data_IF_114505602481
#
_entry.id   IF_114505602481
#
_cell.length_a   1.000
_cell.length_b   1.000
_cell.length_c   1.000
_cell.angle_alpha   90.00
_cell.angle_beta   90.00
_cell.angle_gamma   90.00
#
_symmetry.space_group_name_H-M   'P 1'
#
loop_
_entity.id
_entity.type
_entity.pdbx_description
1 polymer ?
#
# COMPACT_ATOMS: atom_id res chain seq x y z
N UNK A 1 12.17 -40.92 -42.56
CA UNK A 1 12.73 -39.84 -43.04
C UNK A 1 14.13 -39.82 -42.87
N UNK A 2 15.21 -40.18 -43.97
CA UNK A 2 16.34 -39.96 -44.03
C UNK A 2 16.78 -38.73 -44.25
N UNK A 3 17.27 -37.75 -43.46
CA UNK A 3 17.39 -36.48 -44.23
C UNK A 3 17.18 -34.91 -43.18
N UNK A 4 17.67 -35.72 -42.16
CA UNK A 4 16.98 -35.31 -40.93
C UNK A 4 18.88 -34.00 -40.52
N UNK A 5 18.99 -32.65 -40.68
CA UNK A 5 19.92 -31.81 -40.64
C UNK A 5 20.18 -31.52 -39.43
N UNK A 6 20.46 -33.15 -38.75
CA UNK A 6 20.86 -32.91 -37.24
C UNK A 6 22.03 -31.65 -36.93
N UNK A 7 23.16 -31.21 -37.86
CA UNK A 7 24.25 -30.45 -37.51
C UNK A 7 24.00 -29.03 -37.46
N UNK A 8 22.60 -28.64 -37.81
CA UNK A 8 21.86 -27.57 -37.86
C UNK A 8 21.56 -27.37 -36.41
N UNK A 9 21.00 -28.45 -36.18
CA UNK A 9 20.16 -28.61 -35.14
C UNK A 9 21.09 -28.12 -33.74
N UNK A 10 22.20 -29.04 -33.92
CA UNK A 10 23.16 -28.74 -32.93
C UNK A 10 23.90 -27.59 -32.99
N UNK A 11 23.97 -26.89 -34.01
CA UNK A 11 24.73 -25.26 -34.16
C UNK A 11 23.57 -24.69 -33.80
N UNK A 12 22.45 -24.69 -33.68
CA UNK A 12 21.82 -23.70 -33.23
C UNK A 12 21.57 -23.56 -31.20
N UNK A 13 21.60 -25.03 -31.03
CA UNK A 13 21.61 -25.22 -29.69
C UNK A 13 22.74 -24.90 -29.04
N UNK A 14 23.84 -24.78 -30.14
CA UNK A 14 25.10 -24.33 -29.40
C UNK A 14 25.26 -22.77 -29.30
N UNK A 15 24.42 -22.15 -30.69
CA UNK A 15 24.12 -20.79 -30.52
C UNK A 15 23.49 -20.06 -29.00
N UNK A 16 22.31 -20.58 -28.73
CA UNK A 16 21.93 -20.72 -28.12
C UNK A 16 22.09 -21.00 -26.03
N UNK A 17 22.66 -21.77 -26.03
CA UNK A 17 23.42 -22.66 -25.49
C UNK A 17 24.29 -21.11 -24.54
N UNK A 18 25.61 -20.90 -25.80
CA UNK A 18 26.37 -19.96 -25.78
C UNK A 18 26.27 -18.74 -25.29
N UNK A 19 24.37 -17.92 -26.09
CA UNK A 19 24.19 -16.83 -25.67
C UNK A 19 23.78 -16.95 -24.15
N UNK A 20 23.07 -17.91 -23.86
CA UNK A 20 22.47 -18.22 -22.33
C UNK A 20 23.24 -18.01 -20.85
N UNK A 21 24.49 -18.64 -21.80
CA UNK A 21 26.07 -18.73 -20.49
C UNK A 21 26.56 -17.32 -20.78
N UNK A 22 26.63 -16.70 -22.05
CA UNK A 22 27.00 -14.95 -22.17
C UNK A 22 26.12 -13.53 -21.01
N UNK A 23 24.62 -14.40 -21.46
CA UNK A 23 24.23 -13.27 -20.43
C UNK A 23 24.10 -13.85 -18.77
N UNK A 24 23.98 -14.98 -18.38
CA UNK A 24 24.22 -15.45 -17.27
C UNK A 24 25.28 -14.75 -16.67
N UNK A 25 26.52 -14.92 -17.47
CA UNK A 25 27.82 -14.39 -17.16
C UNK A 25 28.24 -12.69 -16.87
N UNK A 26 27.31 -12.12 -17.61
CA UNK A 26 27.02 -10.58 -17.47
C UNK A 26 26.50 -10.36 -16.31
N UNK A 27 25.30 -10.78 -16.21
CA UNK A 27 24.18 -11.13 -15.14
C UNK A 27 25.30 -10.57 -13.54
N UNK A 28 25.85 -11.66 -13.82
CA UNK A 28 26.79 -12.40 -12.28
C UNK A 28 28.30 -11.52 -12.39
N UNK A 29 28.57 -11.08 -13.51
CA UNK A 29 29.40 -9.63 -13.05
C UNK A 29 28.95 -8.09 -13.39
N UNK A 30 28.09 -7.99 -13.12
CA UNK A 30 27.10 -6.76 -12.88
C UNK A 30 26.83 -6.60 -11.79
N UNK A 31 26.25 -8.05 -11.01
CA UNK A 31 26.79 -8.09 -9.78
C UNK A 31 27.74 -7.62 -8.84
N UNK A 32 28.62 -8.45 -9.99
CA UNK A 32 30.23 -8.30 -8.82
C UNK A 32 31.08 -7.24 -9.35
N UNK A 33 30.38 -6.15 -9.72
CA UNK A 33 31.35 -4.98 -10.40
C UNK A 33 30.59 -3.64 -9.21
N UNK A 34 29.25 -3.97 -9.04
CA UNK A 34 28.10 -3.06 -7.78
C UNK A 34 28.75 -3.63 -6.51
N UNK A 35 29.17 -4.59 -6.20
CA UNK A 35 30.05 -5.39 -5.23
C UNK A 35 31.54 -4.12 -4.72
N UNK A 36 31.81 -3.96 -6.02
CA UNK A 36 33.50 -3.79 -5.80
C UNK A 36 34.14 -1.96 -5.96
N UNK A 37 33.27 -1.21 -6.31
CA UNK A 37 33.34 0.08 -6.39
C UNK A 37 32.56 1.13 -5.05
N UNK A 38 32.18 0.57 -4.21
CA UNK A 38 32.25 0.94 -3.06
C UNK A 38 33.31 0.62 -1.65
N UNK A 39 34.32 0.72 -1.75
CA UNK A 39 35.54 0.70 -0.81
C UNK A 39 36.33 1.80 -1.12
N UNK A 40 36.81 2.73 -0.17
CA UNK A 40 37.65 4.08 -0.35
C UNK A 40 39.10 3.23 0.08
N UNK A 41 40.02 3.52 -1.17
CA UNK A 41 41.52 3.26 0.00
C UNK A 41 41.60 4.32 0.76
N UNK A 42 42.21 3.39 1.75
CA UNK A 42 42.81 4.33 2.94
C UNK A 42 43.99 4.14 3.44
N UNK A 43 45.12 4.97 2.90
CA UNK A 43 46.52 4.52 3.50
C UNK A 43 47.00 4.17 4.34
N UNK A 44 47.96 3.35 4.82
CA UNK A 44 48.94 2.97 5.34
C UNK A 44 49.08 3.45 6.99
N UNK A 45 49.13 3.11 7.77
CA UNK A 45 50.28 3.16 9.43
C UNK A 45 49.97 2.46 10.48
N UNK A 46 51.11 1.63 10.64
CA UNK A 46 51.32 1.24 11.58
C UNK A 46 50.43 -0.03 12.54
N UNK A 47 51.02 -1.33 12.70
CA UNK A 47 50.71 -2.24 13.51
C UNK A 47 51.39 -1.80 15.24
N UNK A 48 51.48 -2.18 16.39
CA UNK A 48 51.78 -3.51 16.78
C UNK A 48 50.18 -4.22 17.52
N UNK A 49 50.41 -5.41 17.44
CA UNK A 49 50.69 -6.02 18.76
C UNK A 49 49.46 -7.73 19.09
N UNK A 50 49.19 -8.49 18.13
CA UNK A 50 49.23 -9.91 18.78
C UNK A 50 48.10 -9.97 20.24
N UNK A 51 46.83 -10.80 19.86
CA UNK A 51 46.46 -11.97 20.18
C UNK A 51 45.60 -12.57 19.43
N UNK A 52 45.63 -14.39 19.75
CA UNK A 52 44.92 -15.05 18.75
C UNK A 52 43.60 -15.53 19.61
N UNK A 53 42.94 -15.80 18.42
CA UNK A 53 41.84 -16.71 18.42
C UNK A 53 40.63 -16.31 18.68
N UNK A 54 39.77 -16.39 17.48
CA UNK A 54 38.22 -16.93 17.81
C UNK A 54 37.29 -16.63 16.30
N UNK A 55 37.55 -17.97 15.92
CA UNK A 55 36.48 -18.06 14.92
C UNK A 55 35.07 -18.94 15.13
N UNK A 56 34.23 -18.30 15.53
CA UNK A 56 32.84 -19.01 15.74
C UNK A 56 31.84 -17.66 16.44
N UNK A 57 31.68 -16.89 16.19
CA UNK A 57 30.73 -16.08 17.39
C UNK A 57 30.04 -15.04 16.01
N UNK A 58 28.94 -15.16 15.79
CA UNK A 58 28.26 -14.27 15.08
C UNK A 58 27.09 -14.33 14.54
N UNK A 59 26.42 -15.22 15.40
CA UNK A 59 24.97 -14.90 15.85
C UNK A 59 24.13 -15.38 16.86
N UNK A 60 25.06 -15.74 18.20
CA UNK A 60 24.80 -15.91 19.61
C UNK A 60 24.63 -14.58 20.00
N UNK A 61 25.74 -13.92 19.44
CA UNK A 61 26.00 -11.83 20.42
C UNK A 61 24.82 -11.29 20.03
N UNK A 62 23.69 -11.40 18.77
CA UNK A 62 23.24 -10.68 18.27
C UNK A 62 21.61 -11.08 18.98
N UNK A 63 21.77 -12.58 19.67
CA UNK A 63 20.49 -13.29 20.70
C UNK A 63 20.47 -12.41 21.82
N UNK A 64 21.98 -12.25 22.37
CA UNK A 64 22.12 -12.15 23.55
C UNK A 64 22.40 -10.63 23.72
N UNK A 65 22.17 -10.23 22.77
CA UNK A 65 22.16 -8.34 22.96
C UNK A 65 20.24 -8.13 23.38
N UNK A 66 19.49 -9.20 22.80
CA UNK A 66 17.95 -9.21 23.29
C UNK A 66 17.65 -9.39 24.69
N UNK A 67 18.63 -10.36 24.85
CA UNK A 67 18.62 -11.36 26.68
C UNK A 67 18.35 -10.05 27.07
N UNK A 68 18.66 -9.16 27.13
CA UNK A 68 19.01 -7.93 28.59
C UNK A 68 18.62 -6.84 27.52
N UNK A 69 17.85 -6.63 26.41
CA UNK A 69 17.76 -5.31 26.60
C UNK A 69 15.96 -4.65 26.83
N UNK A 70 16.61 -3.91 27.57
CA UNK A 70 15.23 -3.10 27.64
C UNK A 70 14.46 -2.52 26.93
N UNK A 71 13.26 -2.42 27.03
CA UNK A 71 11.93 -1.99 26.04
C UNK A 71 12.89 -0.93 25.47
N UNK A 72 12.49 -0.24 24.34
CA UNK A 72 12.96 1.12 23.81
C UNK A 72 11.78 1.97 24.41
N UNK A 73 12.28 3.07 24.72
CA UNK A 73 11.55 4.04 25.17
C UNK A 73 10.98 5.10 24.45
N UNK A 74 12.33 5.72 23.82
CA UNK A 74 12.08 6.98 22.40
C UNK A 74 11.62 6.41 21.41
N UNK A 75 10.91 5.21 21.12
CA UNK A 75 11.06 4.42 19.92
C UNK A 75 9.26 5.42 19.40
N UNK A 76 9.98 5.79 17.79
CA UNK A 76 8.28 6.48 17.24
C UNK A 76 7.47 5.47 16.95
N UNK A 77 8.33 4.20 16.58
CA UNK A 77 7.44 3.20 15.88
C UNK A 77 7.90 1.31 16.31
N UNK A 78 7.08 0.89 17.29
CA UNK A 78 8.55 -0.40 17.63
C UNK A 78 7.02 -1.50 17.74
N UNK A 79 7.76 -2.13 16.89
CA UNK A 79 6.81 -3.93 16.46
C UNK A 79 7.53 -4.81 17.61
N UNK A 80 6.50 -5.02 18.67
CA UNK A 80 6.48 -6.01 19.67
C UNK A 80 6.08 -7.14 19.36
N UNK A 81 6.98 -8.51 19.41
CA UNK A 81 6.51 -10.13 19.28
C UNK A 81 6.65 -10.38 20.22
N UNK A 82 5.96 -11.54 20.09
CA UNK A 82 5.72 -12.57 21.14
C UNK A 82 7.01 -14.11 20.82
N UNK A 83 7.65 -14.66 21.87
CA UNK A 83 8.45 -15.40 21.36
C UNK A 83 8.22 -16.55 20.21
N UNK A 84 7.13 -17.26 20.05
CA UNK A 84 6.71 -18.20 18.85
C UNK A 84 6.70 -16.92 17.22
N UNK A 85 6.54 -16.25 17.47
CA UNK A 85 6.62 -15.29 15.81
C UNK A 85 8.21 -15.09 16.26
N UNK A 86 8.88 -14.33 17.02
CA UNK A 86 10.17 -14.28 16.97
C UNK A 86 11.33 -15.35 16.63
N UNK A 87 10.67 -16.94 16.63
CA UNK A 87 11.46 -17.86 16.59
C UNK A 87 10.67 -18.04 14.83
N UNK A 88 9.63 -17.79 14.36
CA UNK A 88 9.65 -18.23 12.91
C UNK A 88 9.79 -16.96 12.00
N UNK A 89 10.26 -15.79 12.34
CA UNK A 89 10.02 -14.32 11.88
C UNK A 89 11.58 -14.00 12.37
N UNK A 90 13.21 -14.59 11.71
CA UNK A 90 14.49 -14.60 12.03
C UNK A 90 14.61 -12.55 12.37
N UNK A 91 15.06 -12.11 13.04
CA UNK A 91 15.11 -10.81 13.54
C UNK A 91 15.80 -9.87 12.53
N UNK A 92 17.45 -10.88 11.98
CA UNK A 92 18.25 -9.73 10.64
C UNK A 92 17.14 -10.11 9.25
N UNK A 93 16.47 -11.01 8.86
CA UNK A 93 15.86 -10.66 7.41
C UNK A 93 14.61 -9.81 8.16
N UNK A 94 13.78 -9.69 9.12
CA UNK A 94 12.85 -8.60 9.08
C UNK A 94 13.43 -7.13 9.28
N UNK A 95 14.60 -7.62 9.97
CA UNK A 95 15.18 -5.97 9.77
C UNK A 95 15.17 -5.52 8.47
N UNK A 96 15.28 -6.25 7.82
CA UNK A 96 15.87 -6.01 6.35
C UNK A 96 14.75 -5.52 5.47
N UNK A 97 13.88 -6.46 5.56
CA UNK A 97 12.47 -6.28 5.08
C UNK A 97 11.72 -4.69 5.71
N UNK A 98 11.91 -4.49 7.00
CA UNK A 98 11.42 -3.27 7.42
C UNK A 98 11.89 -1.91 6.85
N UNK A 99 13.56 -2.19 6.61
CA UNK A 99 14.56 -1.39 5.88
C UNK A 99 13.99 -1.45 4.16
N UNK A 100 13.83 -1.65 3.15
CA UNK A 100 12.82 -2.48 2.42
C UNK A 100 11.53 -1.16 2.23
N UNK A 101 10.40 -1.60 3.23
CA UNK A 101 9.32 -0.93 3.66
C UNK A 101 9.48 0.13 3.33
N UNK A 102 10.34 0.96 4.53
CA UNK A 102 10.45 2.36 4.36
C UNK A 102 10.87 2.96 3.64
N UNK A 103 11.85 2.66 2.78
CA UNK A 103 12.00 2.56 1.00
C UNK A 103 11.18 2.20 -0.08
N UNK A 104 10.22 1.87 0.19
CA UNK A 104 9.51 1.06 -0.82
C UNK A 104 8.15 2.64 -0.16
N UNK A 105 7.57 2.80 0.90
CA UNK A 105 7.12 3.54 1.18
C UNK A 105 7.21 5.15 0.80
N UNK A 106 8.53 5.74 0.87
CA UNK A 106 9.25 6.74 0.54
C UNK A 106 9.15 6.94 -1.39
N UNK A 107 9.30 5.89 -1.93
CA UNK A 107 9.26 5.99 -3.09
C UNK A 107 7.62 5.85 -3.72
N UNK A 108 6.41 5.21 -2.94
CA UNK A 108 5.31 5.17 -3.14
C UNK A 108 4.70 6.54 -3.05
N UNK A 109 4.82 7.08 -1.71
CA UNK A 109 4.03 8.68 -1.43
C UNK A 109 5.27 9.46 -1.18
N UNK A 110 6.20 9.28 -1.26
CA UNK A 110 6.99 10.42 -0.81
C UNK A 110 7.32 11.28 0.59
N UNK A 111 7.21 10.08 0.76
CA UNK A 111 7.21 10.97 2.87
C UNK A 111 8.51 9.95 3.49
N UNK A 112 9.04 10.65 4.56
CA UNK A 112 10.08 10.11 5.13
C UNK A 112 8.94 9.35 6.20
N UNK A 113 9.16 8.10 6.61
CA UNK A 113 8.75 7.43 7.50
C UNK A 113 9.84 6.65 8.66
N UNK A 114 9.74 6.74 9.96
CA UNK A 114 10.34 6.12 10.73
C UNK A 114 10.93 4.67 10.81
N UNK A 115 12.36 4.70 10.69
CA UNK A 115 12.47 2.90 11.00
C UNK A 115 11.76 2.24 12.03
N UNK A 116 11.24 1.24 11.94
CA UNK A 116 10.34 0.27 12.90
C UNK A 116 11.55 -0.20 13.68
N UNK A 117 11.64 -0.07 14.82
CA UNK A 117 12.27 -1.00 15.88
C UNK A 117 11.73 -2.18 16.27
N UNK A 118 12.59 -3.40 16.15
CA UNK A 118 11.71 -4.79 16.13
C UNK A 118 11.97 -5.24 18.09
N UNK A 119 11.05 -5.38 19.02
CA UNK A 119 11.18 -5.79 20.56
C UNK A 119 10.85 -7.11 20.39
N UNK A 120 11.47 -8.21 21.22
CA UNK A 120 10.71 -9.23 21.61
C UNK A 120 10.06 -9.08 23.04
N UNK A 121 9.06 -9.12 23.21
CA UNK A 121 8.48 -9.05 24.54
C UNK A 121 8.05 -10.28 25.22
N UNK A 122 8.77 -10.81 25.90
CA UNK A 122 8.60 -12.29 26.68
C UNK A 122 7.15 -12.30 27.20
N UNK A 123 6.70 -11.27 27.63
CA UNK A 123 5.48 -11.05 28.12
C UNK A 123 3.95 -11.28 27.46
N UNK A 124 4.08 -11.16 26.03
CA UNK A 124 3.27 -11.09 25.00
C UNK A 124 2.83 -12.58 25.08
N UNK A 125 1.99 -13.40 24.45
CA UNK A 125 1.56 -14.93 24.33
C UNK A 125 2.45 -14.57 23.10
N UNK A 126 3.07 -16.03 22.36
CA UNK A 126 4.29 -16.59 21.58
C UNK A 126 3.60 -16.38 20.35
N UNK A 127 2.06 -16.10 20.21
CA UNK A 127 2.11 -16.21 18.56
C UNK A 127 1.40 -14.52 18.44
N UNK A 128 1.56 -13.96 19.24
CA UNK A 128 0.91 -12.46 19.01
C UNK A 128 1.94 -11.72 18.62
N UNK A 129 1.25 -10.32 18.22
CA UNK A 129 2.65 -8.96 17.64
C UNK A 129 1.35 -7.83 18.13
N UNK A 130 2.43 -6.38 18.23
CA UNK A 130 1.31 -5.59 18.59
C UNK A 130 2.46 -4.40 17.48
N UNK A 131 2.16 -3.65 17.32
CA UNK A 131 2.67 -2.19 16.64
C UNK A 131 2.15 -1.15 16.85
N UNK A 132 3.23 -0.13 18.01
CA UNK A 132 2.90 1.58 18.61
C UNK A 132 3.48 2.29 17.62
N UNK A 133 2.51 3.13 18.01
CA UNK A 133 3.42 4.75 17.41
C UNK A 133 3.48 5.64 18.76
N UNK A 134 5.02 6.25 19.24
CA UNK A 134 5.16 6.75 20.35
C UNK A 134 4.31 5.88 21.73
N UNK A 135 4.74 5.01 21.69
CA UNK A 135 4.47 4.36 22.78
C UNK A 135 2.62 4.21 22.63
N UNK A 136 1.63 4.44 21.96
CA UNK A 136 0.44 4.12 21.89
C UNK A 136 0.05 3.18 20.93
N UNK A 137 -0.79 2.15 20.98
CA UNK A 137 -0.90 0.20 20.04
C UNK A 137 -1.61 1.01 19.71
N UNK A 138 -1.93 0.61 18.15
CA UNK A 138 -2.22 1.08 16.65
C UNK A 138 -2.46 0.01 16.32
N UNK A 139 -1.73 -1.48 16.11
CA UNK A 139 -2.59 -2.64 15.73
C UNK A 139 -1.79 -3.68 16.54
N UNK A 140 -2.65 -4.58 16.65
CA UNK A 140 -1.94 -6.10 17.04
C UNK A 140 -2.91 -7.05 16.53
N UNK A 141 -2.26 -8.19 16.77
CA UNK A 141 -2.95 -9.41 16.16
C UNK A 141 -2.37 -10.57 16.37
N UNK A 142 -3.16 -11.98 16.02
CA UNK A 142 -2.25 -13.51 16.57
C UNK A 142 -2.43 -14.24 15.15
N UNK A 143 -1.37 -14.59 15.11
CA UNK A 143 -1.25 -15.49 13.83
C UNK A 143 -0.23 -16.65 14.32
N UNK A 144 -0.57 -17.60 13.73
CA UNK A 144 0.64 -19.13 13.84
C UNK A 144 1.86 -18.60 12.95
N UNK A 145 2.92 -18.19 14.05
CA UNK A 145 4.07 -18.43 13.13
C UNK A 145 4.82 -19.76 12.42
N UNK A 146 3.82 -20.71 12.52
CA UNK A 146 4.19 -22.44 12.06
C UNK A 146 3.29 -22.48 10.56
N UNK A 147 2.30 -21.51 10.24
CA UNK A 147 1.36 -21.34 9.27
C UNK A 147 2.26 -20.44 7.89
N UNK A 148 1.69 -20.39 6.96
CA UNK A 148 2.06 -19.86 5.37
C UNK A 148 0.93 -18.90 5.39
N UNK A 149 0.40 -17.89 4.86
CA UNK A 149 -0.62 -17.82 4.64
C UNK A 149 -0.67 -17.31 2.78
N UNK A 150 -1.42 -17.61 2.51
CA UNK A 150 -1.80 -18.13 0.76
C UNK A 150 -2.12 -16.82 0.22
N UNK A 151 -1.45 -16.46 -0.39
CA UNK A 151 -2.27 -14.81 -1.88
C UNK A 151 -2.61 -15.35 -2.84
N UNK A 152 -2.70 -16.38 -3.05
CA UNK A 152 -3.46 -16.71 -4.47
C UNK A 152 -4.96 -17.66 -4.29
N UNK A 153 -5.69 -18.36 -5.14
CA UNK A 153 -7.02 -18.58 -4.66
C UNK A 153 -6.74 -20.16 -3.92
N UNK A 154 -7.22 -20.69 -2.68
CA UNK A 154 -7.03 -21.64 -2.14
C UNK A 154 -7.39 -22.81 -3.24
N UNK A 155 -8.24 -22.83 -3.86
CA UNK A 155 -8.45 -23.79 -4.92
C UNK A 155 -7.03 -24.67 -5.54
N UNK A 156 -6.02 -23.48 -5.94
CA UNK A 156 -4.68 -23.97 -6.64
C UNK A 156 -4.09 -24.57 -5.53
N UNK A 157 -4.00 -24.57 -4.21
CA UNK A 157 -3.53 -25.62 -2.81
C UNK A 157 -4.38 -26.87 -2.91
N UNK A 158 -5.34 -26.80 -3.57
CA UNK A 158 -5.73 -28.07 -3.32
C UNK A 158 -5.71 -29.39 -4.47
N UNK A 159 -5.26 -28.40 -5.49
CA UNK A 159 -4.59 -29.16 -6.70
C UNK A 159 -3.36 -29.73 -6.67
N UNK A 160 -2.80 -29.45 -5.64
CA UNK A 160 -1.60 -29.45 -5.13
C UNK A 160 -1.37 -30.75 -4.07
N UNK A 161 -2.71 -30.49 -3.82
CA UNK A 161 -2.85 -31.57 -2.11
C UNK A 161 -2.37 -31.15 -1.22
N UNK A 162 -2.14 -29.73 -1.28
CA UNK A 162 -2.30 -29.28 0.52
C UNK A 162 -3.54 -28.99 0.95
N UNK A 163 -3.64 -29.30 1.85
CA UNK A 163 -4.99 -29.00 3.17
C UNK A 163 -4.48 -26.83 3.40
N UNK A 164 -5.64 -26.86 3.45
CA UNK A 164 -5.45 -25.08 3.65
C UNK A 164 -6.74 -25.20 5.20
N UNK A 165 -6.33 -24.22 5.95
CA UNK A 165 -7.51 -23.99 7.05
C UNK A 165 -7.33 -22.58 6.67
N UNK A 166 -8.95 -22.32 7.27
CA UNK A 166 -9.57 -20.85 7.47
C UNK A 166 -8.88 -20.34 9.15
N UNK A 167 -8.32 -19.29 8.96
CA UNK A 167 -8.03 -18.34 10.39
C UNK A 167 -7.78 -17.18 9.85
N UNK A 168 -7.93 -15.89 11.55
CA UNK A 168 -8.24 -14.64 11.41
C UNK A 168 -6.50 -14.53 10.94
N UNK A 169 -7.11 -13.21 9.45
CA UNK A 169 -5.51 -12.45 9.10
C UNK A 169 -5.23 -11.42 9.35
N UNK A 170 -4.28 -11.37 9.90
CA UNK A 170 -3.95 -9.80 10.68
C UNK A 170 -3.80 -8.41 9.38
N UNK A 171 -4.03 -9.08 8.50
CA UNK A 171 -3.27 -8.17 7.04
C UNK A 171 -4.90 -7.84 6.38
N UNK A 172 -6.13 -8.52 6.45
CA UNK A 172 -7.06 -8.63 5.67
C UNK A 172 -8.58 -8.24 6.91
N UNK A 173 -9.59 -7.75 6.19
CA UNK A 173 -10.93 -7.95 7.32
C UNK A 173 -11.79 -9.11 6.98
N UNK A 174 -10.78 -10.27 6.45
CA UNK A 174 -11.44 -11.13 5.77
C UNK A 174 -10.81 -12.25 6.48
N UNK A 175 -11.29 -13.39 6.81
CA UNK A 175 -10.10 -14.49 7.32
C UNK A 175 -9.46 -15.30 6.29
N UNK A 176 -7.92 -15.26 6.56
CA UNK A 176 -7.20 -15.69 5.88
C UNK A 176 -6.75 -17.23 5.59
N UNK A 177 -6.08 -17.55 4.06
CA UNK A 177 -6.43 -19.09 3.66
C UNK A 177 -4.79 -19.45 4.23
N UNK A 178 -4.76 -20.53 5.30
CA UNK A 178 -3.46 -20.67 5.43
C UNK A 178 -3.02 -22.15 5.36
N UNK A 179 -1.75 -22.90 5.16
CA UNK A 179 -1.55 -23.39 4.83
C UNK A 179 0.17 -24.04 5.89
N UNK A 180 0.20 -25.31 6.56
CA UNK A 180 1.16 -25.77 7.52
C UNK A 180 2.62 -25.18 6.59
N UNK A 181 3.51 -24.89 7.36
CA UNK A 181 5.27 -24.38 7.05
C UNK A 181 5.67 -25.47 6.26
N UNK A 182 5.43 -26.93 6.54
CA UNK A 182 6.11 -27.61 5.89
C UNK A 182 5.38 -28.10 4.50
N UNK A 183 4.34 -27.47 3.93
CA UNK A 183 4.01 -27.48 2.45
C UNK A 183 4.71 -26.31 2.03
N UNK A 184 5.64 -25.45 2.30
CA UNK A 184 6.22 -24.26 1.62
C UNK A 184 6.96 -24.57 0.44
N UNK A 185 7.88 -25.81 0.47
CA UNK A 185 8.65 -26.01 -1.01
C UNK A 185 7.71 -26.60 -2.22
N UNK A 186 6.58 -27.45 -1.72
CA UNK A 186 5.23 -27.85 -2.66
C UNK A 186 4.58 -26.77 -3.59
N UNK A 187 4.41 -25.45 -2.43
CA UNK A 187 3.37 -24.28 -3.09
C UNK A 187 4.55 -23.70 -3.77
N UNK A 188 5.86 -23.58 -3.49
CA UNK A 188 6.62 -22.85 -4.05
C UNK A 188 6.94 -23.48 -5.64
N UNK A 189 7.39 -24.98 -5.66
CA UNK A 189 7.34 -25.88 -7.25
C UNK A 189 5.95 -25.69 -7.72
N UNK A 190 4.70 -25.41 -7.68
CA UNK A 190 3.12 -25.10 -8.16
C UNK A 190 3.35 -23.54 -8.29
N UNK A 191 4.27 -22.81 -8.07
CA UNK A 191 4.15 -21.53 -8.48
C UNK A 191 3.38 -20.66 -7.48
N UNK A 192 2.40 -20.97 -6.49
CA UNK A 192 1.67 -20.74 -5.72
C UNK A 192 2.20 -19.65 -4.62
N UNK A 193 1.32 -18.79 -4.31
CA UNK A 193 1.99 -17.34 -3.64
C UNK A 193 1.47 -17.62 -2.30
N UNK A 194 2.99 -17.41 -1.66
CA UNK A 194 2.39 -17.45 0.18
C UNK A 194 3.35 -16.66 0.81
N UNK A 195 3.16 -16.24 1.77
CA UNK A 195 3.72 -15.42 2.85
C UNK A 195 4.29 -16.21 4.35
N UNK A 196 5.06 -16.05 4.80
CA UNK A 196 6.15 -16.29 5.73
C UNK A 196 5.74 -15.29 6.75
N UNK A 197 5.84 -15.44 7.91
CA UNK A 197 5.57 -14.99 9.14
C UNK A 197 6.26 -13.66 9.41
N UNK A 198 7.37 -13.52 8.59
CA UNK A 198 8.29 -11.62 8.40
C UNK A 198 7.55 -11.47 8.03
N UNK A 199 7.37 -11.73 6.50
CA UNK A 199 6.04 -11.31 5.38
C UNK A 199 4.90 -10.97 5.23
N UNK A 200 4.60 -11.40 6.46
CA UNK A 200 3.35 -11.22 7.35
C UNK A 200 3.25 -10.03 8.38
N UNK A 201 4.15 -10.13 8.97
CA UNK A 201 4.22 -8.51 9.65
C UNK A 201 4.91 -7.48 8.98
N UNK A 202 5.89 -7.60 7.87
CA UNK A 202 6.30 -6.42 6.95
C UNK A 202 4.74 -6.33 6.23
N UNK A 203 3.95 -6.89 5.99
CA UNK A 203 2.37 -6.21 5.26
C UNK A 203 1.38 -5.68 6.26
N UNK A 204 1.47 -6.24 7.26
CA UNK A 204 1.08 -5.55 8.81
C UNK A 204 1.87 -3.87 8.81
N UNK A 205 3.02 -3.99 8.42
CA UNK A 205 3.37 -2.74 9.02
C UNK A 205 3.16 -1.87 7.99
N UNK A 206 3.53 -2.52 6.48
CA UNK A 206 3.03 -1.12 5.63
C UNK A 206 1.52 -0.83 5.44
N UNK A 207 0.59 -1.44 5.95
CA UNK A 207 -1.14 -1.47 5.91
C UNK A 207 -0.88 -0.09 6.85
N UNK A 208 0.02 -0.63 8.29
CA UNK A 208 -0.11 0.55 9.45
C UNK A 208 1.00 1.84 9.03
N UNK A 209 2.03 1.99 8.48
CA UNK A 209 2.86 2.85 8.19
C UNK A 209 1.97 3.76 7.35
N UNK A 210 1.24 3.10 5.83
CA UNK A 210 0.74 3.95 5.21
C UNK A 210 -0.15 4.85 6.09
N UNK A 211 -1.38 4.19 6.86
CA UNK A 211 -2.29 4.43 7.52
C UNK A 211 -1.86 5.61 8.17
N UNK A 212 -0.65 5.49 9.38
CA UNK A 212 -0.48 6.70 9.75
C UNK A 212 0.87 8.02 9.14
N UNK A 213 1.24 7.25 7.86
CA UNK A 213 2.10 8.23 6.88
C UNK A 213 2.30 9.84 7.44
N UNK A 214 0.80 10.31 7.45
CA UNK A 214 0.37 11.57 7.23
C UNK A 214 0.68 12.49 8.72
N UNK A 215 0.99 11.57 9.56
CA UNK A 215 1.72 12.03 11.12
C UNK A 215 3.14 11.95 10.88
N UNK A 216 3.74 11.44 10.28
CA UNK A 216 5.15 11.69 10.00
C UNK A 216 5.74 13.11 9.30
N UNK A 217 4.58 13.77 8.97
CA UNK A 217 4.83 14.60 8.02
C UNK A 217 4.35 16.23 8.78
N UNK A 218 5.59 16.75 9.80
CA UNK A 218 4.81 18.16 10.34
C UNK A 218 5.59 18.85 9.33
N UNK A 219 5.47 20.35 10.52
CA UNK A 219 6.18 21.53 9.98
C UNK A 219 8.03 21.28 9.08
N UNK A 220 8.77 20.80 9.97
CA UNK A 220 9.76 20.51 9.62
C UNK A 220 10.00 19.70 9.02
N UNK A 221 9.51 18.27 8.70
CA UNK A 221 9.75 17.81 7.59
C UNK A 221 9.37 18.33 6.23
N UNK A 222 8.17 19.26 6.21
CA UNK A 222 8.08 19.87 5.04
C UNK A 222 8.91 20.67 4.60
N UNK A 223 9.85 21.49 5.73
CA UNK A 223 10.83 22.53 5.59
C UNK A 223 12.39 21.54 4.89
N UNK A 224 12.47 20.47 5.63
CA UNK A 224 13.69 19.66 4.84
C UNK A 224 13.16 19.26 3.73
N UNK A 225 11.80 18.84 3.06
CA UNK A 225 11.30 18.35 2.02
C UNK A 225 11.70 19.76 0.96
N UNK A 226 11.32 20.91 1.21
CA UNK A 226 11.61 21.99 0.62
C UNK A 226 13.00 22.83 0.41
N UNK A 227 13.92 22.44 1.64
CA UNK A 227 14.89 22.54 1.35
C UNK A 227 16.24 21.92 0.32
N UNK A 228 15.37 20.57 0.65
CA UNK A 228 16.21 19.42 -0.70
C UNK A 228 15.72 20.22 -2.28
N UNK A 229 15.12 20.76 -2.48
CA UNK A 229 14.38 21.09 -3.67
C UNK A 229 14.74 22.49 -4.31
N UNK A 230 15.70 23.54 -3.05
CA UNK A 230 16.01 24.65 -3.61
C UNK A 230 16.90 24.38 -4.81
N UNK A 231 17.98 24.00 -4.93
CA UNK A 231 18.86 23.60 -6.14
C UNK A 231 18.30 23.68 -7.28
N UNK A 232 16.69 22.97 -7.29
CA UNK A 232 16.49 22.27 -8.50
C UNK A 232 15.31 23.87 -9.08
N UNK A 233 14.70 24.04 -7.73
CA UNK A 233 13.02 25.11 -7.83
C UNK A 233 13.46 26.25 -6.85
N UNK A 234 14.24 26.42 -6.48
CA UNK A 234 14.19 27.73 -5.51
C UNK A 234 13.34 28.89 -5.88
N UNK A 235 13.24 29.65 -7.61
CA UNK A 235 12.74 30.80 -7.25
C UNK A 235 10.96 30.41 -7.45
N UNK A 236 10.64 28.76 -7.39
CA UNK A 236 9.21 28.17 -7.29
C UNK A 236 9.11 28.61 -5.95
N UNK A 237 9.91 27.95 -5.12
CA UNK A 237 9.96 27.95 -3.53
C UNK A 237 9.50 29.20 -3.08
N UNK A 238 10.43 30.15 -3.87
CA UNK A 238 10.39 31.64 -2.88
C UNK A 238 8.51 32.02 -3.57
N UNK A 239 8.23 31.93 -4.57
CA UNK A 239 6.87 32.56 -4.82
C UNK A 239 5.58 31.87 -3.80
N UNK A 240 5.91 30.43 -3.69
CA UNK A 240 5.23 29.78 -2.96
C UNK A 240 5.06 30.33 -1.12
N UNK A 241 6.47 30.48 -1.13
CA UNK A 241 6.60 31.02 0.64
C UNK A 241 5.73 32.07 0.72
N UNK A 242 5.43 33.07 -0.17
CA UNK A 242 5.26 34.77 -0.53
C UNK A 242 3.73 34.35 -0.22
N UNK A 243 3.29 33.40 -0.94
CA UNK A 243 1.58 33.32 -0.56
C UNK A 243 1.16 32.99 0.51
N UNK A 244 1.86 31.82 0.67
CA UNK A 244 1.41 30.57 1.63
C UNK A 244 2.31 30.48 2.76
N UNK A 245 1.91 30.29 4.12
CA UNK A 245 2.87 29.96 5.11
C UNK A 245 3.17 28.72 5.42
N UNK A 246 4.53 28.03 5.34
CA UNK A 246 4.42 26.89 5.87
C UNK A 246 3.85 26.04 6.41
N UNK A 247 3.50 26.70 7.62
CA UNK A 247 2.24 25.47 8.24
C UNK A 247 1.25 25.14 7.44
N UNK A 248 0.62 25.86 6.48
CA UNK A 248 -0.65 25.53 5.41
C UNK A 248 0.22 24.49 4.36
N UNK A 249 1.01 24.87 3.93
CA UNK A 249 1.92 23.94 3.38
C UNK A 249 1.97 22.54 3.71
N UNK A 250 2.75 22.21 5.16
CA UNK A 250 2.63 20.99 5.81
C UNK A 250 1.30 20.56 6.04
N UNK A 251 0.19 20.90 6.59
CA UNK A 251 -1.54 20.60 6.15
C UNK A 251 -1.99 20.27 4.88
N UNK A 252 -1.74 21.04 4.16
CA UNK A 252 -2.49 20.38 2.81
C UNK A 252 -1.15 18.66 2.19
N UNK A 253 -0.38 19.38 2.47
CA UNK A 253 0.18 18.13 2.04
C UNK A 253 -0.26 16.76 3.05
N UNK A 254 0.00 16.99 4.51
CA UNK A 254 -0.55 15.82 5.42
C UNK A 254 -1.90 15.48 4.93
N UNK A 255 -3.08 16.38 4.24
CA UNK A 255 -4.34 16.28 3.94
C UNK A 255 -3.88 14.92 2.56
N UNK A 256 -3.44 15.27 1.27
CA UNK A 256 -2.96 14.68 0.56
C UNK A 256 -2.04 12.85 0.60
N UNK A 257 -1.16 13.10 2.05
CA UNK A 257 -0.80 11.79 2.27
C UNK A 257 -1.68 11.11 2.92
N UNK A 258 -2.63 11.79 4.30
CA UNK A 258 -4.27 10.83 4.61
C UNK A 258 -4.92 10.22 3.65
N UNK A 259 -4.98 10.51 2.20
CA UNK A 259 -5.82 9.85 1.45
C UNK A 259 -4.90 9.16 0.52
N UNK A 260 -3.25 8.48 0.72
CA UNK A 260 -3.32 7.99 -0.09
C UNK A 260 -2.04 8.31 -1.28
N UNK A 261 -2.38 9.93 -1.54
CA UNK A 261 -1.91 10.48 -2.65
C UNK A 261 -0.54 11.01 -2.55
N UNK A 262 0.88 10.39 -3.18
CA UNK A 262 1.99 10.86 -3.35
C UNK A 262 2.04 12.21 -3.61
N UNK A 263 3.08 12.50 -3.05
CA UNK A 263 3.45 13.75 -3.25
C UNK A 263 5.17 14.05 -3.79
N UNK A 264 5.48 13.21 -4.60
CA UNK A 264 6.75 13.05 -5.61
C UNK A 264 6.24 13.70 -6.38
N UNK A 265 5.31 14.56 -6.88
CA UNK A 265 5.33 15.22 -7.96
C UNK A 265 5.48 16.81 -7.02
N UNK A 266 6.40 17.00 -6.75
CA UNK A 266 6.84 18.34 -5.83
C UNK A 266 6.57 19.49 -6.65
N UNK A 267 7.30 19.44 -8.25
CA UNK A 267 7.26 20.86 -9.31
C UNK A 267 5.78 20.66 -9.12
N UNK A 268 4.61 19.96 -9.63
CA UNK A 268 3.45 19.88 -9.79
C UNK A 268 2.49 20.37 -8.46
N UNK A 269 3.03 19.73 -7.57
CA UNK A 269 2.81 20.11 -6.36
C UNK A 269 2.86 21.96 -5.91
N UNK A 270 4.26 22.26 -6.29
CA UNK A 270 4.46 23.81 -6.23
C UNK A 270 3.69 24.51 -7.20
N UNK A 271 3.71 24.08 -8.07
CA UNK A 271 2.83 24.69 -9.48
C UNK A 271 1.98 25.12 -9.29
N UNK A 272 0.90 24.19 -8.88
CA UNK A 272 -0.77 24.24 -8.53
C UNK A 272 -0.51 25.13 -6.52
N UNK A 273 0.32 25.11 -6.05
CA UNK A 273 0.14 26.07 -4.85
C UNK A 273 0.22 27.72 -5.40
N UNK A 274 1.14 28.11 -6.36
CA UNK A 274 1.05 29.15 -6.50
C UNK A 274 0.15 29.27 -7.20
N UNK A 275 -0.48 28.45 -8.02
CA UNK A 275 -1.83 28.72 -8.66
C UNK A 275 -3.36 29.36 -7.79
N UNK A 276 -3.29 28.71 -7.32
CA UNK A 276 -4.10 28.28 -5.82
C UNK A 276 -4.61 29.29 -4.43
N UNK A 277 -3.03 28.92 -4.24
CA UNK A 277 -2.66 29.68 -3.01
C UNK A 277 -3.17 31.21 -2.61
N UNK A 278 -3.43 32.04 -3.64
CA UNK A 278 -4.02 33.31 -2.95
C UNK A 278 -5.46 33.38 -3.38
N UNK A 279 -5.91 32.52 -3.69
CA UNK A 279 -7.54 32.69 -3.74
C UNK A 279 -8.15 31.72 -2.92
N UNK A 280 -7.74 30.33 -2.44
CA UNK A 280 -8.10 29.58 -1.66
C UNK A 280 -7.63 29.82 0.17
N UNK A 281 -8.19 30.24 0.95
CA UNK A 281 -7.91 30.45 2.45
C UNK A 281 -7.67 29.55 3.56
N UNK A 282 -8.76 27.78 2.74
CA UNK A 282 -8.95 27.33 3.58
C UNK A 282 -7.87 25.85 2.97
N UNK A 283 -6.94 25.04 3.89
CA UNK A 283 -6.39 23.90 3.83
C UNK A 283 -6.94 22.80 2.61
N UNK A 284 -8.07 22.63 3.27
CA UNK A 284 -8.99 21.28 2.45
C UNK A 284 -9.18 21.75 0.93
N UNK A 285 -9.67 23.07 0.78
CA UNK A 285 -9.81 23.69 -0.79
C UNK A 285 -8.59 23.31 -1.36
N UNK A 286 -7.46 24.16 -1.23
CA UNK A 286 -6.57 24.05 -1.24
C UNK A 286 -6.16 22.30 -2.06
N UNK A 287 -5.98 21.67 -0.82
CA UNK A 287 -6.11 20.28 -1.57
C UNK A 287 -6.56 19.57 -2.28
N UNK A 288 -7.87 19.73 -2.55
CA UNK A 288 -8.99 19.61 -3.86
C UNK A 288 -8.26 19.89 -4.96
N UNK A 289 -7.69 21.43 -5.13
CA UNK A 289 -7.24 21.73 -6.71
C UNK A 289 -5.32 20.89 -6.56
N UNK A 290 -5.02 20.52 -5.36
CA UNK A 290 -3.68 20.41 -5.65
C UNK A 290 -3.68 19.11 -6.09
N UNK A 291 -5.15 18.10 -5.42
CA UNK A 291 -5.44 16.71 -6.25
C UNK A 291 -5.66 16.84 -7.47
N UNK A 292 -6.65 17.64 -8.08
CA UNK A 292 -6.95 17.87 -9.60
C UNK A 292 -5.57 18.45 -10.19
N UNK A 293 -4.46 18.94 -9.79
CA UNK A 293 -3.25 19.37 -10.25
C UNK A 293 -2.37 18.22 -10.47
N UNK A 294 -2.95 16.62 -9.87
CA UNK A 294 -2.25 15.68 -9.82
C UNK A 294 -3.01 14.41 -10.15
N UNK A 295 -3.85 14.94 -11.25
CA UNK A 295 -4.69 13.46 -11.50
C UNK A 295 -3.93 12.70 -12.74
N UNK A 296 -2.81 13.01 -13.21
CA UNK A 296 -2.38 12.23 -14.23
C UNK A 296 -2.26 10.70 -13.03
N UNK A 297 -0.95 11.56 -11.77
CA UNK A 297 -0.62 10.15 -10.62
C UNK A 297 -1.49 9.47 -10.03
N UNK A 298 -3.02 10.33 -9.51
CA UNK A 298 -3.90 9.70 -9.03
C UNK A 298 -4.52 8.99 -9.37
N UNK A 299 -4.90 9.23 -11.31
CA UNK A 299 -5.46 8.13 -12.27
C UNK A 299 -4.75 7.00 -12.45
N UNK A 300 -2.94 7.03 -12.23
CA UNK A 300 -2.17 5.65 -12.56
C UNK A 300 -2.35 4.84 -11.23
N UNK A 301 -2.26 5.81 -10.02
CA UNK A 301 -2.38 4.72 -9.05
C UNK A 301 -3.79 3.62 -9.04
N UNK A 302 -4.85 4.27 -9.47
CA UNK A 302 -6.23 3.24 -9.34
C UNK A 302 -6.24 2.52 -11.01
N UNK A 303 -5.57 2.52 -11.55
CA UNK A 303 -5.64 2.35 -13.15
C UNK A 303 -4.83 0.62 -13.13
N UNK A 304 -5.73 -0.11 -13.60
CA UNK A 304 -5.07 -1.45 -14.21
C UNK A 304 -4.61 -1.00 -15.05
N UNK A 305 -3.65 -2.25 -15.60
CA UNK A 305 -2.70 -2.45 -16.40
C UNK A 305 -2.94 -1.88 -18.04
N UNK A 306 -3.84 -1.51 -18.06
CA UNK A 306 -4.67 -1.33 -19.16
C UNK A 306 -5.06 0.00 -19.19
N UNK A 307 -5.35 0.48 -18.51
CA UNK A 307 -5.39 2.47 -17.77
C UNK A 307 -6.78 2.17 -17.38
N UNK A 308 -7.32 1.24 -17.60
CA UNK A 308 -8.71 1.23 -16.90
C UNK A 308 -8.86 1.29 -15.68
N UNK A 309 -10.01 2.78 -14.94
CA UNK A 309 -10.19 2.82 -13.68
C UNK A 309 -11.46 2.37 -13.09
N UNK A 310 -11.69 0.80 -12.06
CA UNK A 310 -13.00 0.99 -11.62
C UNK A 310 -13.45 1.50 -10.87
N UNK A 311 -14.65 2.31 -11.09
CA UNK A 311 -15.64 3.12 -10.09
C UNK A 311 -16.67 2.83 -9.65
N UNK A 312 -17.22 2.99 -8.97
CA UNK A 312 -18.71 3.26 -8.06
C UNK A 312 -19.06 4.56 -8.36
N UNK A 313 -20.24 4.68 -8.93
CA UNK A 313 -20.88 6.27 -9.46
C UNK A 313 -21.70 6.44 -8.59
N UNK A 314 -22.53 8.01 -8.57
CA UNK A 314 -23.30 8.02 -7.81
C UNK A 314 -24.59 8.44 -9.05
N UNK A 315 -25.94 7.82 -8.37
CA UNK A 315 -26.81 8.12 -9.58
C UNK A 315 -27.30 9.57 -9.15
N UNK A 316 -27.65 10.13 -10.76
CA UNK A 316 -28.23 11.30 -10.42
C UNK A 316 -28.96 12.30 -9.84
N UNK A 317 -29.54 11.73 -9.20
CA UNK A 317 -30.47 11.70 -8.43
C UNK A 317 -30.07 12.16 -6.94
N UNK A 318 -29.12 11.28 -6.48
CA UNK A 318 -28.57 11.38 -5.04
C UNK A 318 -27.43 12.45 -5.43
N UNK A 319 -26.97 12.41 -6.61
CA UNK A 319 -26.07 13.55 -6.48
C UNK A 319 -26.67 14.97 -6.78
N UNK A 320 -27.57 15.00 -7.19
CA UNK A 320 -28.32 16.28 -6.97
C UNK A 320 -28.80 16.59 -5.74
N UNK A 321 -29.40 15.79 -4.77
CA UNK A 321 -30.02 15.75 -3.23
C UNK A 321 -28.42 16.09 -2.69
N UNK A 322 -27.57 15.30 -2.73
CA UNK A 322 -26.22 15.69 -2.05
C UNK A 322 -25.77 17.22 -2.20
N UNK A 323 -25.82 17.66 -3.64
CA UNK A 323 -25.02 19.12 -3.91
C UNK A 323 -26.14 19.86 -3.07
N UNK A 324 -27.20 19.91 -3.52
CA UNK A 324 -28.35 20.79 -2.86
C UNK A 324 -28.42 20.83 -1.18
N UNK A 325 -27.92 19.43 -0.65
CA UNK A 325 -27.81 19.64 0.85
C UNK A 325 -26.38 19.99 1.34
N UNK A 326 -25.11 20.10 0.55
CA UNK A 326 -24.42 20.82 0.92
C UNK A 326 -24.06 22.43 0.73
N UNK A 327 -24.77 22.67 -0.61
CA UNK A 327 -25.08 24.26 -0.45
C UNK A 327 -26.09 25.14 0.26
N UNK A 328 -26.73 24.31 1.22
CA UNK A 328 -27.25 24.87 2.16
C UNK A 328 -26.77 24.71 3.45
N UNK A 329 -25.72 24.26 3.64
CA UNK A 329 -25.07 24.27 4.64
C UNK A 329 -23.63 25.37 5.07
N UNK A 330 -23.70 26.80 5.21
CA UNK A 330 -22.98 27.61 4.87
C UNK A 330 -21.51 27.76 6.29
N UNK A 331 -21.73 27.08 7.08
CA UNK A 331 -20.79 26.83 8.35
C UNK A 331 -20.01 25.37 8.55
N UNK A 332 -20.74 24.04 7.67
CA UNK A 332 -19.80 22.97 7.64
C UNK A 332 -20.36 22.71 6.17
N UNK A 333 -19.94 22.82 5.32
CA UNK A 333 -20.07 22.65 3.95
C UNK A 333 -19.43 21.25 3.54
N UNK A 334 -19.48 19.96 4.35
CA UNK A 334 -19.09 19.26 4.25
C UNK A 334 -19.13 17.77 5.07
N UNK A 335 -20.13 17.95 6.06
CA UNK A 335 -21.13 17.36 6.69
C UNK A 335 -22.67 16.89 6.53
N UNK A 336 -22.87 15.60 5.85
CA UNK A 336 -23.80 14.76 5.09
C UNK A 336 -25.29 14.77 6.08
N UNK A 337 -26.31 15.23 6.22
CA UNK A 337 -26.84 14.12 7.28
C UNK A 337 -27.07 12.91 7.33
N UNK A 338 -26.82 12.36 8.27
CA UNK A 338 -26.87 11.33 9.20
C UNK A 338 -28.19 10.29 8.52
N UNK A 339 -29.15 10.66 8.09
CA UNK A 339 -30.26 9.68 7.30
C UNK A 339 -29.43 9.15 5.64
N UNK A 340 -29.04 10.25 5.29
CA UNK A 340 -28.61 9.77 3.79
C UNK A 340 -26.99 9.19 3.85
N UNK A 341 -25.97 9.75 4.90
CA UNK A 341 -25.19 9.45 4.91
C UNK A 341 -24.81 7.75 5.16
N UNK A 342 -25.58 7.45 6.33
CA UNK A 342 -26.33 6.09 6.14
C UNK A 342 -26.48 4.89 5.28
N UNK A 343 -27.35 5.50 4.61
CA UNK A 343 -28.09 4.85 3.40
C UNK A 343 -26.96 4.63 2.77
N UNK A 344 -26.29 5.44 1.87
CA UNK A 344 -24.73 5.32 1.43
C UNK A 344 -23.60 4.44 1.58
N UNK A 345 -23.60 4.73 3.12
CA UNK A 345 -22.45 3.62 3.54
C UNK A 345 -23.24 2.35 3.34
N UNK A 346 -24.47 2.06 4.17
CA UNK A 346 -24.70 0.65 4.15
C UNK A 346 -24.87 -0.13 2.31
N UNK A 347 -24.94 0.95 1.27
CA UNK A 347 -25.13 0.79 0.22
C UNK A 347 -23.69 0.47 -0.37
N UNK A 348 -22.39 1.03 -0.03
CA UNK A 348 -21.33 0.94 -0.21
C UNK A 348 -20.08 -0.38 -0.01
N UNK A 349 -20.83 -0.75 1.41
CA UNK A 349 -20.46 -1.72 1.80
C UNK A 349 -20.89 -3.07 1.29
N UNK A 350 -22.26 -3.21 0.58
CA UNK A 350 -22.83 -4.02 0.37
C UNK A 350 -22.00 -4.20 -1.15
N UNK A 351 -21.94 -3.29 -1.72
CA UNK A 351 -20.89 -3.21 -3.12
C UNK A 351 -19.16 -3.88 -2.78
N UNK A 352 -18.84 -3.26 -1.97
CA UNK A 352 -17.36 -3.88 -1.63
C UNK A 352 -17.38 -5.33 -1.14
N UNK A 353 -18.38 -5.40 -0.72
CA UNK A 353 -18.33 -6.76 -0.62
C UNK A 353 -18.77 -7.84 -1.59
N UNK A 354 -19.09 -7.37 -2.53
CA UNK A 354 -18.74 -8.31 -3.76
C UNK A 354 -17.35 -8.24 -4.34
N UNK A 355 -16.80 -7.05 -3.96
CA UNK A 355 -15.64 -7.27 -5.14
C UNK A 355 -14.51 -8.92 -4.90
N UNK A 356 -13.34 -8.78 -5.46
CA UNK A 356 -12.31 -9.61 -5.46
C UNK A 356 -11.85 -9.22 -4.30
N UNK A 357 -10.68 -9.75 -3.55
CA UNK A 357 -9.74 -9.23 -2.78
C UNK A 357 -8.89 -8.51 -3.28
N UNK A 358 -8.38 -7.92 -2.85
CA UNK A 358 -7.92 -6.66 -3.68
C UNK A 358 -7.74 -6.11 -4.82
N UNK A 359 -9.00 -5.90 -5.08
CA UNK A 359 -9.47 -4.63 -5.97
C UNK A 359 -9.38 -3.65 -5.56
N UNK A 360 -9.13 -2.63 -6.96
CA UNK A 360 -8.75 -0.90 -6.81
C UNK A 360 -9.82 -0.16 -6.96
N UNK A 361 -10.84 -1.41 -7.07
CA UNK A 361 -12.16 -0.12 -7.34
C UNK A 361 -12.62 0.90 -6.47
N UNK A 362 -12.50 2.60 -7.12
CA UNK A 362 -13.04 3.35 -6.13
C UNK A 362 -14.38 3.99 -6.14
N UNK A 363 -14.56 5.02 -5.58
CA UNK A 363 -15.39 5.65 -5.65
C UNK A 363 -15.25 7.18 -6.35
N UNK A 364 -15.93 6.88 -7.45
CA UNK A 364 -15.83 8.67 -8.33
C UNK A 364 -17.20 9.50 -7.76
N UNK A 365 -16.95 10.54 -7.66
CA UNK A 365 -18.29 11.51 -7.64
C UNK A 365 -18.05 13.24 -8.52
N UNK A 366 -18.82 13.48 -8.10
CA UNK A 366 -18.33 15.30 -8.26
C UNK A 366 -17.47 16.02 -7.54
N UNK A 367 -16.73 16.89 -7.90
CA UNK A 367 -15.82 17.55 -6.98
C UNK A 367 -15.81 18.37 -5.66
N UNK A 368 -17.74 18.46 -6.21
CA UNK A 368 -18.00 19.52 -5.02
C UNK A 368 -17.95 18.48 -3.73
N UNK A 369 -18.25 17.00 -4.35
CA UNK A 369 -18.79 16.03 -3.10
C UNK A 369 -17.69 14.99 -2.65
N UNK A 370 -16.70 15.64 -2.92
CA UNK A 370 -15.35 13.93 -2.98
C UNK A 370 -15.52 14.37 -1.41
N UNK A 371 -14.46 15.80 -0.97
CA UNK A 371 -14.01 15.52 0.52
C UNK A 371 -15.38 15.07 1.29
N UNK A 372 -16.11 15.48 1.16
CA UNK A 372 -17.66 15.06 2.38
C UNK A 372 -18.02 13.32 2.06
N UNK A 373 -17.38 12.85 0.67
CA UNK A 373 -17.75 11.38 0.72
C UNK A 373 -16.58 10.81 1.22
N UNK A 374 -15.60 11.29 1.18
CA UNK A 374 -14.07 11.21 2.05
C UNK A 374 -14.27 10.93 3.56
N UNK A 375 -14.81 11.93 4.21
CA UNK A 375 -15.06 12.13 5.49
C UNK A 375 -15.99 10.73 5.86
N UNK A 376 -17.20 10.89 5.45
CA UNK A 376 -18.31 9.78 5.52
C UNK A 376 -17.91 8.32 5.28
N UNK A 377 -17.25 7.55 4.46
CA UNK A 377 -16.00 6.69 4.42
C UNK A 377 -15.35 6.43 5.42
N UNK A 378 -14.50 7.33 5.64
CA UNK A 378 -13.60 7.03 6.91
C UNK A 378 -14.42 6.98 7.90
N UNK A 379 -15.36 7.87 8.09
CA UNK A 379 -16.32 7.45 9.79
C UNK A 379 -17.03 6.40 9.93
N UNK A 380 -17.52 5.97 8.36
CA UNK A 380 -17.98 4.30 8.36
C UNK A 380 -17.11 3.38 8.07
N UNK A 381 -15.84 3.35 8.46
CA UNK A 381 -14.42 2.87 8.50
C UNK A 381 -14.50 1.55 6.88
N UNK A 382 -14.81 1.98 5.96
CA UNK A 382 -14.81 1.30 4.97
C UNK A 382 -13.57 2.12 4.23
N UNK A 383 -12.72 0.84 3.75
CA UNK A 383 -11.64 0.88 3.16
C UNK A 383 -11.81 1.34 1.37
N UNK A 384 -11.93 2.54 1.07
CA UNK A 384 -12.74 2.67 -0.26
C UNK A 384 -11.94 4.03 -0.53
N UNK A 385 -10.87 4.19 -1.97
CA UNK A 385 -10.87 5.12 -2.26
C UNK A 385 -11.62 6.34 -2.77
N UNK A 386 -11.78 7.42 -3.01
CA UNK A 386 -13.22 8.51 -3.60
C UNK A 386 -12.08 9.31 -4.01
N UNK A 387 -12.43 9.96 -5.06
CA UNK A 387 -11.75 10.16 -6.60
C UNK A 387 -13.04 11.32 -6.91
N UNK A 388 -12.49 12.49 -7.66
CA UNK A 388 -13.29 13.65 -7.95
C UNK A 388 -13.38 13.18 -9.66
N UNK A 389 -14.25 13.74 -10.46
CA UNK A 389 -14.39 13.82 -11.88
C UNK A 389 -12.71 14.48 -12.54
N UNK A 390 -12.39 15.69 -11.59
CA UNK A 390 -11.07 16.33 -12.47
C UNK A 390 -9.96 15.41 -11.81
N UNK A 391 -9.98 14.74 -10.81
CA UNK A 391 -8.78 13.82 -10.55
C UNK A 391 -8.44 12.34 -11.98
N UNK A 392 -9.20 12.35 -12.64
CA UNK A 392 -9.44 11.53 -14.31
C UNK A 392 -8.47 12.41 -15.39
N UNK A 393 -7.78 12.11 -15.52
CA UNK A 393 -6.27 12.38 -16.47
C UNK A 393 -6.96 11.82 -17.83
N UNK A 394 -7.10 12.34 -19.46
CA UNK A 394 -7.72 11.56 -20.28
C UNK A 394 -7.35 10.45 -20.78
N UNK A 395 -6.38 10.41 -20.56
CA UNK A 395 -5.66 9.07 -21.40
C UNK A 395 -5.89 7.52 -20.49
N UNK A 396 -6.58 7.52 -19.07
CA UNK A 396 -7.30 6.77 -18.43
C UNK A 396 -9.14 6.21 -18.59
N UNK A 397 -9.61 5.50 -19.33
CA UNK A 397 -10.92 4.83 -19.26
C UNK A 397 -11.50 4.76 -17.77
N UNK A 398 -12.56 5.29 -17.76
CA UNK A 398 -13.72 4.32 -16.63
C UNK A 398 -14.21 3.39 -16.77
N UNK A 399 -14.38 2.60 -16.03
CA UNK A 399 -15.37 1.27 -15.71
C UNK A 399 -16.30 1.72 -14.72
N UNK A 400 -17.87 2.01 -15.18
CA UNK A 400 -18.61 1.85 -13.89
C UNK A 400 -18.99 0.08 -13.50
N UNK A 401 -18.68 0.09 -12.06
CA UNK A 401 -19.04 -1.81 -12.02
C UNK A 401 -20.54 -1.91 -10.88
N UNK A 402 -20.67 -0.21 -10.80
CA UNK A 402 -21.79 -0.08 -9.64
C UNK A 402 -22.19 1.35 -9.72
N UNK A 403 -23.73 1.26 -9.47
CA UNK A 403 -24.58 2.60 -8.70
C UNK A 403 -24.82 2.64 -7.78
N UNK A 404 -24.51 3.71 -6.85
CA UNK A 404 -25.37 4.35 -5.39
C UNK A 404 -26.48 5.03 -5.96
N UNK A 405 -27.76 4.53 -5.08
CA UNK A 405 -28.74 5.18 -5.29
C UNK A 405 -29.85 5.22 -4.36
N UNK A 406 -30.65 6.27 -3.93
CA UNK A 406 -31.70 6.29 -2.52
C UNK A 406 -32.22 4.99 -2.76
N UNK A 407 -32.95 4.30 -3.67
CA UNK A 407 -33.68 3.39 -4.04
C UNK A 407 -33.85 2.04 -3.73
N UNK A 408 -32.66 1.76 -3.57
CA UNK A 408 -32.30 0.48 -3.46
C UNK A 408 -31.92 -0.65 -1.99
N UNK A 409 -32.53 0.56 -0.95
CA UNK A 409 -32.91 0.13 0.22
C UNK A 409 -34.16 -0.75 0.45
N UNK A 410 -35.45 -0.61 -0.48
CA UNK A 410 -36.41 -0.44 -0.57
C UNK A 410 -36.82 -1.54 -1.43
N UNK A 411 -36.53 -1.75 -2.40
CA UNK A 411 -36.09 -3.45 -3.62
C UNK A 411 -36.00 -4.49 -2.61
N UNK A 412 -37.05 -4.94 -1.91
CA UNK A 412 -37.19 -6.40 -1.78
C UNK A 412 -36.75 -7.42 -3.09
N UNK A 413 -36.32 -8.15 -2.78
CA UNK A 413 -35.91 -9.43 -4.42
C UNK A 413 -36.87 -9.49 -4.68
N UNK A 414 -37.74 -9.48 -6.15
CA UNK A 414 -39.39 -10.04 -6.64
C UNK A 414 -38.13 -11.03 -7.35
N UNK A 415 -38.86 -12.49 -6.50
CA UNK A 415 -39.18 -13.75 -7.07
C UNK A 415 -38.85 -13.44 -8.49
N UNK A 416 -38.26 -14.11 -9.44
CA UNK A 416 -38.34 -14.27 -10.94
C UNK A 416 -39.36 -15.54 -11.09
N UNK A 417 -40.85 -14.70 -11.21
CA UNK A 417 -41.42 -15.74 -11.04
C UNK A 417 -41.31 -15.83 -13.09
N UNK A 418 -41.57 -17.08 -13.64
CA UNK A 418 -41.04 -17.67 -15.00
C UNK A 418 -41.70 -16.77 -15.87
N UNK A 419 -41.19 -16.31 -16.85
CA UNK A 419 -41.76 -15.77 -18.04
C UNK A 419 -42.22 -17.76 -18.93
N UNK A 420 -43.24 -18.30 -19.14
CA UNK A 420 -43.82 -18.81 -19.99
C UNK A 420 -44.02 -18.33 -21.36
N UNK A 421 -43.03 -19.12 -22.15
CA UNK A 421 -43.33 -18.91 -23.53
C UNK A 421 -44.65 -19.45 -24.09
N UNK A 422 -45.86 -18.76 -24.68
CA UNK A 422 -46.63 -19.42 -25.34
C UNK A 422 -46.02 -19.86 -26.68
N UNK A 423 -46.46 -21.45 -26.59
CA UNK A 423 -46.09 -22.11 -28.16
C UNK A 423 -47.17 -21.41 -29.06
N UNK A 424 -46.20 -20.88 -30.41
CA UNK A 424 -47.34 -20.85 -31.77
C UNK A 424 -47.69 -21.69 -31.91
N UNK A 425 -49.34 -22.12 -32.41
CA UNK A 425 -49.64 -23.48 -33.11
C UNK A 425 -49.78 -22.79 -34.18
N UNK A 426 -49.79 -23.60 -35.31
CA UNK A 426 -50.01 -23.40 -36.79
C UNK A 426 -51.67 -23.81 -36.79
N UNK A 427 -52.61 -23.54 -37.37
CA UNK A 427 -53.64 -23.91 -38.62
C UNK A 427 -54.06 -22.56 -39.10
#
# INVERSE_FOLDING_TARGET
MPGFPLLVFVGLAAVLGGSALVLWRRDRRAARSLVKDELPEHETMAEPGASSGASGASNDAAEDALESAERPRDSQVLLSIGTGLAEAAPLQPLRQRIEALCHDIRIDLGVEVPLPEVYLDRSLPADRFQVELEGVPVSEGEFSGMALLLQDDPVHAQLVSVETFEAPSPIGSRPGRWAGREHGERLQDAGIGFLFADEVLREVLDRTLRRYAADFLGIQETRLMLEQLEGKYGELIKEVLRILPLQRIAEALRLLVSEGVSIRNRRGLLESMVEWGSIESDAGRLTEHLRAGLARQISHQYADRNRVISAFVLAPALEEQLRATLARQEKSRDSLPDDIGRTVLVQLRRLCDMLPEHDLTVLLVHSELRRCMRRLIVRGELQLAVLSFRELASEYNLQAVGTVSLTDVLARPASRAGAVTPLATAS
#
